data_IF_418694425057
#
_entry.id   IF_418694425057
#
_cell.length_a   1.000
_cell.length_b   1.000
_cell.length_c   1.000
_cell.angle_alpha   90.00
_cell.angle_beta   90.00
_cell.angle_gamma   90.00
#
_symmetry.space_group_name_H-M   'P 1'
#
loop_
_entity.id
_entity.type
_entity.pdbx_description
1 polymer ?
#
# COMPACT_ATOMS: atom_id res chain seq x y z
N UNK A 1 -34.88 5.32 28.70
CA UNK A 1 -34.34 5.18 27.49
C UNK A 1 -33.29 4.70 27.07
N UNK A 2 -33.63 3.20 26.33
CA UNK A 2 -32.57 2.62 25.81
C UNK A 2 -31.37 4.26 24.85
N UNK A 3 -30.23 3.15 24.98
CA UNK A 3 -29.11 4.26 24.26
C UNK A 3 -28.82 3.07 22.74
N UNK A 4 -29.10 4.09 21.63
CA UNK A 4 -29.06 3.47 20.46
C UNK A 4 -28.27 2.66 20.05
N UNK A 5 -27.85 1.26 20.15
CA UNK A 5 -26.82 0.25 20.03
C UNK A 5 -27.56 0.03 18.13
N UNK A 6 -26.59 0.41 17.62
CA UNK A 6 -27.56 0.39 16.09
C UNK A 6 -26.64 1.23 14.82
N UNK A 7 -25.55 0.89 14.71
CA UNK A 7 -24.38 0.67 13.45
C UNK A 7 -22.99 0.39 14.17
N UNK A 8 -23.33 -1.10 13.91
CA UNK A 8 -21.67 -1.58 14.30
C UNK A 8 -20.53 -0.67 13.28
N UNK A 9 -19.26 -0.18 13.70
CA UNK A 9 -18.21 -0.52 13.52
C UNK A 9 -17.47 -0.41 11.63
N UNK A 10 -18.53 -0.09 10.68
CA UNK A 10 -17.84 -0.10 9.34
C UNK A 10 -17.76 0.98 9.06
N UNK A 11 -16.37 1.60 9.82
CA UNK A 11 -15.52 2.37 8.93
C UNK A 11 -14.52 1.66 8.37
N UNK A 12 -14.77 1.02 7.07
CA UNK A 12 -13.88 0.47 6.22
C UNK A 12 -12.61 1.14 6.44
N UNK A 13 -11.45 0.16 7.41
CA UNK A 13 -10.32 0.63 7.57
C UNK A 13 -9.74 0.34 5.82
N UNK A 14 -9.78 1.89 5.16
CA UNK A 14 -9.07 2.30 4.06
C UNK A 14 -7.31 2.23 4.47
N UNK A 15 -7.32 1.11 4.56
CA UNK A 15 -5.52 0.84 4.26
C UNK A 15 -5.41 1.24 2.76
N UNK A 16 -4.57 2.22 2.83
CA UNK A 16 -3.45 2.35 1.57
C UNK A 16 -2.43 1.21 1.36
N UNK A 17 -2.85 0.60 0.10
CA UNK A 17 -1.72 -0.42 -0.31
C UNK A 17 -0.89 0.20 -0.83
N UNK A 18 -0.03 1.46 -0.72
CA UNK A 18 1.07 2.21 -0.72
C UNK A 18 2.13 1.00 -0.96
N UNK A 19 3.08 1.05 -1.91
CA UNK A 19 4.32 0.09 -2.09
C UNK A 19 5.53 0.71 -2.30
N UNK A 20 6.37 0.35 -1.14
CA UNK A 20 7.85 0.57 -1.93
C UNK A 20 8.87 -0.23 -2.34
N UNK A 21 9.76 -0.04 -2.97
CA UNK A 21 10.77 -0.50 -3.36
C UNK A 21 12.10 0.30 -2.81
N UNK A 22 12.66 -1.13 -1.45
CA UNK A 22 13.84 -0.89 -0.80
C UNK A 22 14.95 -1.68 -1.57
N UNK A 23 16.07 -0.70 -1.80
CA UNK A 23 17.17 -1.29 -2.15
C UNK A 23 18.30 -2.48 -1.09
N UNK A 24 19.18 -2.97 -1.59
CA UNK A 24 19.40 -3.85 -0.50
C UNK A 24 20.98 -3.51 0.28
N UNK A 25 20.85 -1.92 0.14
CA UNK A 25 21.46 -1.01 1.55
C UNK A 25 20.70 -0.67 1.92
N UNK A 26 19.23 -1.06 2.27
CA UNK A 26 18.24 -0.48 2.70
C UNK A 26 17.42 0.90 2.78
N UNK A 27 17.96 1.61 1.25
CA UNK A 27 17.32 2.75 0.79
C UNK A 27 16.15 2.99 -0.02
N UNK A 28 14.88 3.76 0.09
CA UNK A 28 13.89 3.35 -0.64
C UNK A 28 14.45 3.95 -2.03
N UNK A 29 14.35 3.51 -3.32
CA UNK A 29 14.46 3.88 -4.54
C UNK A 29 12.94 3.97 -4.86
N UNK A 30 12.15 4.17 -4.83
CA UNK A 30 10.64 4.56 -4.93
C UNK A 30 9.24 3.82 -3.90
N UNK A 31 8.26 4.89 -4.53
CA UNK A 31 7.05 4.87 -4.09
C UNK A 31 5.99 4.47 -5.05
N UNK A 32 5.11 3.52 -4.94
CA UNK A 32 3.67 3.53 -5.56
C UNK A 32 2.63 3.61 -5.03
N UNK A 33 1.93 4.27 -5.42
CA UNK A 33 0.32 4.13 -4.72
C UNK A 33 -0.50 3.52 -4.90
N UNK A 34 -1.41 3.23 -3.99
CA UNK A 34 -2.28 1.92 -4.08
C UNK A 34 -2.99 1.34 -5.54
N UNK A 35 -2.96 2.14 -6.66
CA UNK A 35 -3.53 1.69 -7.37
C UNK A 35 -2.81 1.41 -8.40
N UNK A 36 -1.13 1.41 -8.24
CA UNK A 36 -0.37 1.29 -9.24
C UNK A 36 -0.59 -0.34 -9.49
N UNK A 37 -0.40 -0.61 -10.68
CA UNK A 37 -0.61 -2.28 -11.15
C UNK A 37 0.47 -2.80 -10.98
N UNK A 38 0.55 -4.11 -10.85
CA UNK A 38 1.76 -4.86 -10.55
C UNK A 38 2.80 -5.24 -11.43
N UNK A 39 2.59 -5.01 -13.04
CA UNK A 39 3.05 -5.29 -14.15
C UNK A 39 3.67 -4.08 -14.38
N UNK A 40 3.31 -2.92 -13.63
CA UNK A 40 4.10 -1.67 -13.61
C UNK A 40 5.23 -1.43 -12.50
N UNK A 41 5.20 -2.03 -11.79
CA UNK A 41 6.43 -2.14 -10.94
C UNK A 41 7.72 -3.26 -10.99
N UNK A 42 7.38 -4.68 -12.07
CA UNK A 42 8.83 -5.20 -12.90
C UNK A 42 9.30 -4.96 -13.03
N UNK A 43 9.24 -3.62 -14.25
CA UNK A 43 10.79 -2.82 -15.07
C UNK A 43 11.36 -1.89 -13.80
N UNK A 44 10.76 -1.69 -12.60
CA UNK A 44 11.60 -0.88 -11.41
C UNK A 44 12.19 -1.81 -10.50
N UNK A 45 12.14 -3.17 -10.60
CA UNK A 45 12.30 -4.10 -10.00
C UNK A 45 13.33 -4.79 -10.37
N UNK A 46 13.49 -4.80 -11.66
CA UNK A 46 14.86 -5.40 -12.66
C UNK A 46 15.80 -4.39 -12.37
N UNK A 47 15.42 -3.04 -12.97
CA UNK A 47 16.40 -2.54 -12.73
C UNK A 47 16.87 -1.98 -11.48
N UNK A 48 16.74 -2.26 -9.98
CA UNK A 48 17.18 -2.70 -9.11
C UNK A 48 18.09 -3.51 -8.36
N UNK A 49 17.75 -4.70 -9.69
CA UNK A 49 18.47 -5.95 -9.70
C UNK A 49 19.81 -5.24 -10.64
N UNK A 50 19.90 -4.87 -10.96
CA UNK A 50 21.02 -4.52 -12.07
C UNK A 50 21.56 -5.59 -13.28
#
# INVERSE_FOLDING_TARGET
>A
GGQKRGLLGTRRIKWNFTKFLVGRDGRVLSRHAPGTRPVRLESAIERALG
#
